data_IF_365904095837
#
_entry.id   IF_365904095837
#
_cell.length_a   1.000
_cell.length_b   1.000
_cell.length_c   1.000
_cell.angle_alpha   90.00
_cell.angle_beta   90.00
_cell.angle_gamma   90.00
#
_symmetry.space_group_name_H-M   'P 1'
#
loop_
_entity.id
_entity.type
_entity.pdbx_description
1 polymer ?
#
# COMPACT_ATOMS: atom_id res chain seq x y z
N UNK A 1 0.87 -23.77 36.07
CA UNK A 1 -0.16 -22.26 36.46
C UNK A 1 -1.24 -22.73 35.31
N UNK A 2 -2.33 -22.65 36.05
CA UNK A 2 -3.63 -22.48 34.53
C UNK A 2 -3.83 -21.08 34.47
N UNK A 3 -3.67 -20.59 33.16
CA UNK A 3 -3.52 -19.27 32.81
C UNK A 3 -5.22 -19.06 32.63
N UNK A 4 -5.49 -18.11 33.42
CA UNK A 4 -6.82 -17.80 33.55
C UNK A 4 -7.17 -16.46 31.92
N UNK A 5 -6.63 -17.00 30.76
CA UNK A 5 -6.90 -16.02 29.57
C UNK A 5 -7.85 -16.33 28.89
N UNK A 6 -8.55 -15.53 28.99
CA UNK A 6 -10.08 -16.07 27.66
C UNK A 6 -10.14 -15.39 26.36
N UNK A 7 -9.19 -13.87 26.36
CA UNK A 7 -8.82 -13.05 24.88
C UNK A 7 -7.57 -13.01 24.93
N UNK A 8 -6.46 -12.45 24.14
CA UNK A 8 -5.58 -12.38 23.79
C UNK A 8 -6.01 -11.04 22.61
N UNK A 9 -5.22 -9.99 22.37
CA UNK A 9 -4.40 -9.72 21.36
C UNK A 9 -2.85 -9.21 21.14
N UNK A 10 -2.57 -10.04 19.66
CA UNK A 10 -1.04 -9.85 18.96
C UNK A 10 -0.85 -8.48 18.67
N UNK A 11 -0.25 -8.23 18.75
CA UNK A 11 0.50 -6.77 17.80
C UNK A 11 0.80 -7.31 16.92
N UNK A 12 1.01 -6.09 15.91
CA UNK A 12 1.42 -6.25 14.16
C UNK A 12 2.88 -6.44 14.16
N UNK A 13 3.71 -6.06 14.96
CA UNK A 13 5.42 -6.54 15.28
C UNK A 13 5.49 -7.82 15.58
N UNK A 14 4.59 -8.58 15.97
CA UNK A 14 4.86 -9.88 15.88
C UNK A 14 5.28 -10.61 14.82
N UNK A 15 6.51 -10.60 15.08
CA UNK A 15 6.85 -11.97 13.87
C UNK A 15 7.03 -13.97 14.58
N UNK A 16 7.23 -13.87 15.73
CA UNK A 16 7.04 -15.29 16.41
C UNK A 16 6.37 -15.16 17.48
N UNK A 17 5.79 -16.73 17.47
CA UNK A 17 4.72 -16.89 18.98
C UNK A 17 5.71 -18.39 19.35
N UNK A 18 6.14 -19.08 20.36
CA UNK A 18 6.73 -19.81 21.04
C UNK A 18 6.13 -20.94 21.28
N UNK A 19 6.48 -22.18 20.82
CA UNK A 19 5.88 -23.14 21.20
C UNK A 19 5.18 -23.38 22.46
N UNK A 20 5.35 -22.47 23.74
CA UNK A 20 4.63 -23.06 24.85
C UNK A 20 3.76 -21.59 24.97
N UNK A 21 3.60 -20.84 24.47
CA UNK A 21 2.98 -19.40 24.60
C UNK A 21 1.65 -19.13 25.44
N UNK A 22 0.95 -20.43 24.91
CA UNK A 22 -0.25 -20.93 25.18
C UNK A 22 -0.92 -21.86 26.11
N UNK A 23 -0.10 -22.86 26.16
CA UNK A 23 -0.23 -24.35 26.94
C UNK A 23 -0.63 -25.09 27.85
N UNK A 24 -1.44 -23.87 29.04
CA UNK A 24 -1.87 -23.93 30.15
C UNK A 24 -2.96 -22.72 29.77
N UNK A 25 -3.63 -22.40 28.94
CA UNK A 25 -4.31 -21.23 28.51
C UNK A 25 -5.84 -22.03 28.20
N UNK A 26 -6.42 -23.33 28.59
CA UNK A 26 -7.84 -23.53 28.24
C UNK A 26 -9.03 -22.88 28.04
N UNK A 27 -8.94 -22.33 28.63
CA UNK A 27 -10.16 -20.99 28.97
C UNK A 27 -9.84 -19.73 27.77
N UNK A 28 -8.74 -20.10 27.17
CA UNK A 28 -8.44 -18.92 25.86
C UNK A 28 -9.47 -19.72 24.61
N UNK A 29 -10.71 -18.51 24.50
CA UNK A 29 -11.31 -18.36 23.29
C UNK A 29 -11.65 -17.59 22.10
N UNK A 30 -10.43 -16.55 22.10
CA UNK A 30 -9.96 -15.94 21.28
C UNK A 30 -8.95 -15.16 21.13
N UNK A 31 -8.33 -15.03 19.79
CA UNK A 31 -6.98 -14.39 19.71
C UNK A 31 -6.82 -13.78 18.38
N UNK A 32 -6.74 -12.38 18.27
CA UNK A 32 -6.88 -11.45 17.48
C UNK A 32 -5.96 -11.22 17.04
N UNK A 33 -5.29 -10.68 15.61
CA UNK A 33 -3.73 -10.31 15.39
C UNK A 33 -4.18 -9.02 14.87
N UNK A 34 -3.49 -8.21 15.05
CA UNK A 34 -3.33 -6.35 14.23
C UNK A 34 -2.35 -6.45 13.20
N UNK A 35 -1.58 -7.85 12.77
CA UNK A 35 -0.48 -7.35 11.75
C UNK A 35 -0.76 -9.39 10.96
N UNK A 36 -0.16 -9.07 9.61
CA UNK A 36 0.39 -10.22 9.38
C UNK A 36 0.93 -11.74 9.82
N UNK A 37 0.37 -13.00 9.48
CA UNK A 37 0.45 -14.03 10.39
C UNK A 37 2.52 -14.19 10.83
N UNK A 38 2.38 -14.36 12.03
CA UNK A 38 3.62 -15.05 12.32
C UNK A 38 4.09 -16.46 11.54
N UNK A 39 5.73 -16.23 11.22
CA UNK A 39 6.48 -17.27 10.54
C UNK A 39 6.35 -18.24 11.50
N UNK A 40 6.55 -18.50 12.51
CA UNK A 40 6.79 -19.82 13.51
C UNK A 40 5.14 -18.94 15.06
N UNK A 41 4.44 -20.12 14.90
CA UNK A 41 3.50 -19.91 15.56
C UNK A 41 3.17 -21.13 16.21
N UNK A 42 2.24 -21.27 17.64
CA UNK A 42 1.77 -22.66 17.84
C UNK A 42 0.76 -22.24 19.11
N UNK A 43 -0.42 -22.92 19.28
CA UNK A 43 -1.63 -22.75 20.12
C UNK A 43 -1.96 -23.92 20.52
N UNK A 44 -1.10 -24.75 20.78
CA UNK A 44 -1.59 -25.71 21.47
C UNK A 44 -1.64 -25.52 23.88
N UNK A 45 -3.01 -26.28 23.68
CA UNK A 45 -3.23 -26.28 25.22
C UNK A 45 -4.51 -25.08 25.01
N UNK A 46 -5.00 -24.87 23.86
CA UNK A 46 -6.30 -23.84 23.95
C UNK A 46 -7.12 -24.21 23.67
N UNK A 47 -8.76 -23.35 24.15
CA UNK A 47 -10.08 -23.94 23.98
C UNK A 47 -10.44 -24.79 22.62
N UNK A 48 -10.68 -25.95 22.21
CA UNK A 48 -11.59 -26.87 21.12
C UNK A 48 -12.04 -25.71 20.56
N UNK A 49 -13.27 -24.29 20.88
CA UNK A 49 -13.65 -23.66 20.67
C UNK A 49 -12.82 -22.63 20.07
N UNK A 50 -11.72 -22.26 20.27
CA UNK A 50 -10.90 -20.67 19.99
C UNK A 50 -10.92 -20.49 18.60
N UNK A 51 -11.44 -19.14 17.94
CA UNK A 51 -11.21 -18.98 17.15
C UNK A 51 -9.64 -17.60 17.01
N UNK A 52 -9.62 -17.68 15.78
CA UNK A 52 -8.35 -16.24 15.17
C UNK A 52 -9.23 -15.44 15.02
N UNK A 53 -9.11 -14.26 15.18
CA UNK A 53 -9.56 -13.02 14.06
C UNK A 53 -8.40 -12.18 13.87
N UNK A 54 -8.84 -12.11 12.53
CA UNK A 54 -7.90 -11.06 11.49
C UNK A 54 -8.69 -9.94 11.34
N UNK A 55 -7.46 -8.68 11.12
CA UNK A 55 -7.86 -7.49 10.36
C UNK A 55 -8.26 -7.81 9.15
N UNK A 56 -9.23 -7.01 8.57
CA UNK A 56 -8.98 -7.07 6.66
C UNK A 56 -7.88 -6.36 6.57
N UNK A 57 -7.08 -7.28 5.48
CA UNK A 57 -5.58 -6.93 4.85
C UNK A 57 -4.61 -7.69 5.25
N UNK A 58 -4.68 -8.30 6.58
CA UNK A 58 -3.64 -9.16 7.17
C UNK A 58 -3.64 -10.43 5.97
N UNK A 59 -2.44 -10.80 5.89
CA UNK A 59 -1.75 -11.03 5.24
C UNK A 59 -1.28 -13.00 5.95
N UNK A 60 -1.41 -13.88 5.15
CA UNK A 60 -0.58 -15.05 5.48
C UNK A 60 -1.48 -16.21 6.59
N UNK A 61 -2.59 -15.47 6.79
CA UNK A 61 -3.58 -16.41 7.48
C UNK A 61 -4.45 -17.74 6.63
N UNK A 62 -5.03 -18.47 6.64
CA UNK A 62 -5.72 -19.65 5.50
C UNK A 62 -6.76 -19.79 6.19
N UNK A 63 -7.77 -20.79 5.99
CA UNK A 63 -8.91 -20.91 6.65
C UNK A 63 -8.99 -20.86 8.29
N UNK A 64 -7.49 -21.78 8.72
CA UNK A 64 -7.52 -22.38 9.46
C UNK A 64 -5.43 -21.46 9.73
N UNK A 65 -5.32 -21.27 11.04
CA UNK A 65 -3.99 -20.50 11.89
C UNK A 65 -3.53 -21.54 12.69
N UNK A 66 -2.63 -22.54 12.79
CA UNK A 66 -2.18 -23.11 14.06
C UNK A 66 -3.77 -23.65 14.77
N UNK A 67 -4.35 -24.35 13.32
CA UNK A 67 -5.19 -25.46 14.15
C UNK A 67 -6.26 -24.81 14.54
N UNK A 68 -6.71 -23.26 14.68
CA UNK A 68 -7.75 -22.74 14.71
C UNK A 68 -8.42 -21.98 13.56
N UNK A 69 -10.02 -22.04 13.39
CA UNK A 69 -10.61 -21.82 12.96
C UNK A 69 -10.08 -19.90 12.77
N UNK A 70 -10.14 -19.32 11.09
CA UNK A 70 -10.12 -17.87 11.25
C UNK A 70 -11.10 -17.39 10.63
N UNK A 71 -11.73 -16.41 11.60
CA UNK A 71 -12.43 -15.25 11.28
C UNK A 71 -12.53 -14.21 11.09
N UNK A 72 -12.63 -13.24 10.16
CA UNK A 72 -12.48 -12.11 10.01
C UNK A 72 -13.28 -11.10 10.72
N UNK A 73 -12.42 -10.62 12.04
CA UNK A 73 -13.01 -10.25 13.00
C UNK A 73 -13.28 -8.68 11.64
N UNK A 74 -14.45 -8.25 12.07
CA UNK A 74 -15.23 -6.99 11.93
C UNK A 74 -14.75 -6.20 12.53
N UNK A 75 -13.15 -5.68 12.81
CA UNK A 75 -12.76 -4.91 14.07
C UNK A 75 -13.85 -3.61 13.55
N UNK A 76 -14.04 -2.88 14.32
CA UNK A 76 -14.83 -1.84 14.20
C UNK A 76 -14.08 -0.77 13.63
N UNK A 77 -14.25 -0.10 12.54
CA UNK A 77 -13.58 0.53 11.13
C UNK A 77 -12.79 1.98 12.40
N UNK A 78 -11.74 1.54 12.95
CA UNK A 78 -10.77 2.44 13.80
C UNK A 78 -12.17 3.25 13.98
N UNK A 79 -11.95 3.15 16.16
CA UNK A 79 -12.63 4.22 16.51
C UNK A 79 -12.41 5.77 16.14
N UNK A 80 -11.37 5.98 15.51
CA UNK A 80 -11.10 7.31 14.97
C UNK A 80 -11.81 7.72 13.60
N UNK A 81 -12.35 6.90 13.01
CA UNK A 81 -13.27 6.81 11.78
C UNK A 81 -14.86 7.12 12.01
N UNK A 82 -15.67 8.08 11.39
CA UNK A 82 -17.44 7.90 11.13
C UNK A 82 -17.94 7.64 10.15
N UNK A 83 -18.67 6.79 10.02
CA UNK A 83 -18.96 5.93 8.86
C UNK A 83 -20.53 6.86 7.80
N UNK A 84 -20.39 6.96 6.75
CA UNK A 84 -22.22 6.51 6.53
C UNK A 84 -22.86 5.54 5.87
N UNK A 85 -23.46 4.58 6.04
CA UNK A 85 -24.10 3.79 4.99
C UNK A 85 -25.25 4.30 4.47
N UNK A 86 -24.72 3.60 2.83
CA UNK A 86 -25.70 4.00 2.42
C UNK A 86 -25.98 2.99 1.01
N UNK A 87 -27.50 2.44 1.68
CA UNK A 87 -27.50 1.04 0.56
C UNK A 87 -26.68 0.30 0.98
N UNK A 88 -26.03 -0.33 -0.26
CA UNK A 88 -24.98 -1.53 0.09
C UNK A 88 -23.54 -1.01 0.02
N UNK A 89 -23.40 0.65 0.27
CA UNK A 89 -21.46 0.70 0.31
C UNK A 89 -21.79 1.59 1.48
N UNK A 90 -20.06 1.93 1.86
CA UNK A 90 -20.15 2.64 3.14
C UNK A 90 -19.16 3.70 2.45
N UNK A 91 -19.45 5.23 2.85
CA UNK A 91 -18.53 6.33 2.67
C UNK A 91 -18.18 6.79 4.37
N UNK A 92 -16.43 6.82 4.80
CA UNK A 92 -15.85 7.26 5.28
C UNK A 92 -16.63 9.17 5.40
N UNK A 93 -16.91 9.57 6.22
CA UNK A 93 -17.07 10.91 6.38
C UNK A 93 -16.79 12.14 7.33
N UNK A 94 -15.62 11.27 8.25
CA UNK A 94 -14.67 12.07 9.29
C UNK A 94 -14.09 11.33 10.04
N UNK A 95 -12.65 11.58 10.75
CA UNK A 95 -11.80 11.06 11.66
C UNK A 95 -12.34 12.11 12.75
N UNK A 96 -12.71 10.77 13.56
CA UNK A 96 -13.53 10.93 14.86
C UNK A 96 -12.60 11.94 16.02
N UNK A 97 -11.20 11.92 15.61
CA UNK A 97 -10.51 12.25 16.33
C UNK A 97 -9.07 12.78 15.29
N UNK A 98 -8.19 13.42 15.56
CA UNK A 98 -7.23 13.75 14.84
C UNK A 98 -6.21 12.90 14.87
N UNK A 99 -6.62 11.88 13.96
CA UNK A 99 -5.94 10.49 13.35
C UNK A 99 -3.96 10.69 13.53
N UNK A 100 -3.59 9.44 14.08
CA UNK A 100 -2.22 9.88 14.26
C UNK A 100 -1.18 8.67 13.52
N UNK A 101 -0.07 8.84 12.96
CA UNK A 101 0.85 8.00 12.41
C UNK A 101 0.19 7.50 11.12
N UNK A 102 0.66 6.02 11.27
CA UNK A 102 -0.06 5.34 9.70
C UNK A 102 -1.52 4.65 9.84
N UNK A 103 -2.41 5.11 8.79
CA UNK A 103 -3.56 4.63 9.24
C UNK A 103 -4.20 3.71 7.79
N UNK A 104 -4.30 2.35 7.84
CA UNK A 104 -4.98 1.38 6.69
C UNK A 104 -6.42 2.02 6.89
N UNK A 105 -7.00 2.56 5.91
CA UNK A 105 -8.51 2.53 5.65
C UNK A 105 -8.87 1.19 5.73
N UNK A 106 -10.14 0.87 6.31
CA UNK A 106 -10.46 -0.46 6.28
C UNK A 106 -11.44 -0.94 4.81
N UNK A 107 -11.73 -2.16 4.70
CA UNK A 107 -12.00 -2.73 3.11
C UNK A 107 -13.74 -2.67 3.55
N UNK A 108 -14.03 -2.92 4.88
CA UNK A 108 -15.60 -2.93 4.86
C UNK A 108 -16.04 -2.49 6.58
N UNK A 109 -17.00 -2.00 6.56
CA UNK A 109 -17.76 -1.74 7.44
C UNK A 109 -19.36 -2.10 7.95
N UNK A 110 -19.40 -3.54 8.76
CA UNK A 110 -20.85 -3.18 8.77
C UNK A 110 -21.53 -4.84 8.36
N UNK A 111 -20.21 -5.27 7.33
CA UNK A 111 -20.10 -6.21 6.46
C UNK A 111 -20.17 -5.83 5.02
N UNK A 112 -20.39 -4.53 5.03
CA UNK A 112 -20.51 -3.55 3.70
C UNK A 112 -19.11 -2.88 3.12
N UNK A 113 -19.02 -2.82 2.02
CA UNK A 113 -17.51 -2.49 1.36
C UNK A 113 -17.63 -0.87 1.09
N UNK A 114 -16.64 -0.51 2.15
CA UNK A 114 -16.10 1.01 2.09
C UNK A 114 -15.68 1.38 0.59
N UNK A 115 -16.42 2.29 -0.13
CA UNK A 115 -16.20 2.04 -1.13
C UNK A 115 -16.11 4.04 -1.53
N UNK A 116 -15.81 4.58 -0.60
CA UNK A 116 -15.77 6.22 -1.16
C UNK A 116 -15.18 7.13 0.56
N UNK A 117 -14.13 8.50 0.36
CA UNK A 117 -13.40 9.17 1.37
C UNK A 117 -14.31 10.09 1.11
N UNK A 118 -15.44 10.44 2.03
CA UNK A 118 -16.08 11.59 1.86
C UNK A 118 -15.40 12.91 1.71
N UNK A 119 -16.01 14.09 1.64
CA UNK A 119 -15.97 15.24 1.49
C UNK A 119 -15.33 15.83 3.34
N UNK A 120 -14.12 16.08 2.79
CA UNK A 120 -13.78 16.63 4.28
C UNK A 120 -13.08 15.59 5.48
N UNK A 121 -13.52 14.25 4.91
CA UNK A 121 -13.36 13.34 5.90
C UNK A 121 -11.95 13.24 6.61
N UNK A 122 -11.09 13.86 6.06
CA UNK A 122 -9.68 13.64 6.91
C UNK A 122 -9.23 15.10 6.76
N UNK A 123 -10.18 16.23 6.98
CA UNK A 123 -9.76 17.39 6.78
C UNK A 123 -8.98 17.80 7.93
N UNK A 124 -7.39 18.37 8.15
CA UNK A 124 -6.57 18.69 8.68
C UNK A 124 -6.09 17.63 10.29
N UNK A 125 -6.32 16.15 9.85
CA UNK A 125 -6.10 15.19 10.36
C UNK A 125 -4.15 15.21 10.18
N UNK A 126 -3.96 16.85 11.34
CA UNK A 126 -2.20 16.48 10.86
C UNK A 126 -1.38 16.11 11.25
N UNK A 127 -1.56 14.93 12.45
CA UNK A 127 -0.33 14.10 12.93
C UNK A 127 -0.69 12.89 11.84
N UNK A 128 -1.41 12.70 11.17
CA UNK A 128 -1.61 11.48 10.11
C UNK A 128 0.23 11.24 9.62
N UNK A 129 0.68 10.74 9.29
CA UNK A 129 1.37 10.67 8.24
C UNK A 129 2.00 9.82 7.02
N UNK A 130 1.06 8.49 6.96
CA UNK A 130 0.55 7.65 6.12
C UNK A 130 -1.04 7.60 6.03
N UNK A 131 -1.34 7.44 4.89
CA UNK A 131 -2.55 6.68 4.48
C UNK A 131 -2.62 5.52 3.54
N UNK A 132 -3.03 4.43 3.70
CA UNK A 132 -3.33 3.27 2.42
C UNK A 132 -4.81 3.27 2.29
N UNK A 133 -5.45 3.72 1.70
CA UNK A 133 -6.54 3.28 0.33
C UNK A 133 -6.91 1.89 -0.13
N UNK A 134 -7.60 1.29 0.47
CA UNK A 134 -8.17 -0.08 0.24
C UNK A 134 -8.48 -0.15 -1.51
N UNK A 135 -8.78 -1.32 -1.95
CA UNK A 135 -9.24 -1.38 -3.34
C UNK A 135 -10.43 -1.20 -3.46
N UNK A 136 -11.48 -1.83 -2.40
CA UNK A 136 -12.88 -1.48 -2.14
C UNK A 136 -12.97 0.11 -2.47
N UNK A 137 -12.00 1.12 -2.50
CA UNK A 137 -12.24 2.86 -2.38
C UNK A 137 -12.23 3.42 -3.98
N UNK A 138 -13.51 3.80 -4.12
CA UNK A 138 -13.16 4.06 -5.86
C UNK A 138 -12.89 5.61 -6.08
N UNK A 139 -13.37 6.29 -4.78
CA UNK A 139 -13.58 7.74 -4.72
C UNK A 139 -13.21 8.76 -3.39
N UNK A 140 -12.35 9.42 -3.79
CA UNK A 140 -11.69 10.32 -2.93
C UNK A 140 -12.46 11.76 -3.14
N UNK A 141 -12.83 12.45 -1.87
CA UNK A 141 -13.55 13.39 -1.90
C UNK A 141 -13.59 14.77 -1.79
N UNK A 142 -13.86 16.01 -2.11
CA UNK A 142 -13.50 17.12 -2.17
C UNK A 142 -12.91 17.54 -0.34
N UNK A 143 -11.60 17.93 -0.67
CA UNK A 143 -11.38 18.28 0.48
C UNK A 143 -10.60 17.30 1.50
N UNK A 144 -10.91 16.19 0.79
CA UNK A 144 -10.11 15.04 1.87
C UNK A 144 -9.89 14.65 3.32
N UNK A 145 -8.69 15.46 2.64
CA UNK A 145 -7.12 15.02 3.00
C UNK A 145 -6.78 16.46 3.10
N UNK A 146 -7.47 17.62 2.86
CA UNK A 146 -6.62 19.05 3.29
C UNK A 146 -5.99 19.18 4.27
N UNK A 147 -4.89 19.70 4.41
CA UNK A 147 -3.57 20.30 5.59
C UNK A 147 -3.35 18.64 6.33
N UNK A 148 -3.65 18.01 5.48
CA UNK A 148 -3.19 16.75 6.53
C UNK A 148 -1.13 17.13 6.06
N UNK A 149 -0.98 18.13 7.08
CA UNK A 149 0.78 18.57 6.96
C UNK A 149 1.71 17.72 7.35
N UNK A 150 1.63 16.97 8.30
CA UNK A 150 2.58 15.67 8.77
C UNK A 150 2.37 14.43 7.49
N UNK A 151 1.90 14.25 6.68
CA UNK A 151 1.46 13.17 5.67
C UNK A 151 2.51 13.15 4.59
N UNK A 152 3.25 12.10 4.75
CA UNK A 152 4.74 11.93 4.39
C UNK A 152 4.22 10.49 2.75
N UNK A 153 3.24 10.22 3.13
CA UNK A 153 2.89 8.87 2.02
C UNK A 153 1.61 8.77 1.72
N UNK A 154 1.28 8.27 0.77
CA UNK A 154 -0.32 7.74 0.19
C UNK A 154 -0.21 6.86 -0.64
N UNK A 155 -0.81 5.74 -0.30
CA UNK A 155 -1.25 4.29 -1.45
C UNK A 155 -2.75 4.50 -1.71
N UNK A 156 -2.75 5.21 -3.07
CA UNK A 156 -3.80 5.23 -3.45
C UNK A 156 -4.63 3.68 -4.74
N UNK A 157 -5.04 3.24 -4.37
CA UNK A 157 -5.60 1.58 -4.53
C UNK A 157 -5.79 1.93 -6.04
N UNK A 158 -5.59 0.32 -6.96
CA UNK A 158 -6.17 0.86 -8.35
C UNK A 158 -7.80 0.23 -8.52
N UNK A 159 -8.85 0.78 -7.69
CA UNK A 159 -10.13 1.47 -7.77
C UNK A 159 -10.39 1.97 -7.98
N UNK A 160 -9.65 3.41 -7.33
CA UNK A 160 -9.88 4.70 -7.53
C UNK A 160 -9.95 5.59 -8.50
N UNK A 161 -10.68 6.23 -9.19
CA UNK A 161 -11.53 6.72 -10.57
C UNK A 161 -11.39 7.82 -10.28
N UNK A 162 -11.91 8.55 -8.95
CA UNK A 162 -11.70 10.08 -9.01
C UNK A 162 -11.18 10.62 -7.18
N UNK A 163 -10.64 11.52 -8.01
CA UNK A 163 -9.73 12.75 -6.83
C UNK A 163 -10.19 13.87 -6.92
N UNK A 164 -10.85 14.42 -5.94
CA UNK A 164 -11.52 15.51 -5.76
C UNK A 164 -11.02 16.80 -5.68
N UNK A 165 -11.45 17.59 -6.46
CA UNK A 165 -11.05 19.42 -6.04
C UNK A 165 -10.26 19.32 -4.35
N UNK A 166 -9.06 20.02 -4.38
CA UNK A 166 -8.22 20.20 -3.18
C UNK A 166 -8.22 19.32 -2.11
N UNK A 167 -8.07 17.62 -2.73
CA UNK A 167 -8.44 16.98 -1.97
C UNK A 167 -6.91 16.63 -0.81
N UNK A 168 -5.92 16.72 -1.51
CA UNK A 168 -4.34 16.81 -0.42
C UNK A 168 -3.87 17.62 -0.59
N UNK A 169 -5.05 18.79 -1.26
CA UNK A 169 -4.46 20.38 -0.71
C UNK A 169 -3.41 20.66 0.77
N UNK A 170 -2.07 20.77 0.69
CA UNK A 170 -1.61 21.49 2.06
C UNK A 170 -0.97 20.54 2.32
N UNK A 171 -0.84 19.25 1.80
CA UNK A 171 -0.37 17.84 2.74
C UNK A 171 1.36 18.09 2.35
N UNK A 172 1.78 19.41 3.76
CA UNK A 172 3.14 19.84 3.11
C UNK A 172 4.11 19.28 3.22
N UNK A 173 3.96 17.86 3.80
CA UNK A 173 5.06 16.74 4.33
C UNK A 173 5.07 15.50 2.80
N UNK A 174 4.19 15.94 2.18
CA UNK A 174 4.02 14.85 0.64
C UNK A 174 5.38 14.93 0.08
N UNK A 175 5.49 13.97 -0.14
CA UNK A 175 7.07 13.65 -0.85
C UNK A 175 7.25 13.55 -2.39
N UNK A 176 6.31 11.73 -2.94
CA UNK A 176 6.00 11.48 -3.35
C UNK A 176 4.80 11.01 -3.73
N UNK A 177 4.13 10.76 -4.87
CA UNK A 177 2.41 10.31 -5.00
C UNK A 177 2.33 9.61 -5.98
N UNK A 178 2.01 8.19 -5.72
CA UNK A 178 1.68 7.27 -7.50
C UNK A 178 0.23 7.33 -7.41
N UNK A 179 -0.18 7.77 -8.90
CA UNK A 179 -1.65 8.04 -9.56
C UNK A 179 -1.49 6.59 -9.78
N UNK A 180 -2.78 6.09 -9.75
CA UNK A 180 -2.96 4.56 -10.47
C UNK A 180 -3.46 4.52 -12.05
N UNK A 181 -3.30 3.43 -12.34
CA UNK A 181 -4.05 3.61 -14.13
C UNK A 181 -5.39 3.78 -14.46
N UNK A 182 -5.89 3.75 -12.99
CA UNK A 182 -7.74 3.77 -13.03
C UNK A 182 -8.04 5.16 -12.73
N UNK A 183 -7.22 6.09 -12.15
CA UNK A 183 -7.47 7.58 -12.24
C UNK A 183 -7.88 8.48 -13.50
N UNK A 184 -9.59 8.25 -13.42
CA UNK A 184 -9.87 8.70 -14.43
C UNK A 184 -9.83 10.35 -14.76
N UNK A 185 -10.21 10.82 -13.75
CA UNK A 185 -10.01 12.26 -12.98
C UNK A 185 -9.61 13.07 -11.64
N UNK A 186 -8.72 13.65 -12.52
CA UNK A 186 -8.54 14.55 -10.78
C UNK A 186 -8.39 16.54 -11.47
N UNK A 187 -9.09 16.56 -10.03
CA UNK A 187 -9.84 18.09 -10.05
C UNK A 187 -8.91 19.09 -9.50
N UNK A 188 -9.15 20.44 -9.75
CA UNK A 188 -8.33 21.71 -9.34
C UNK A 188 -7.71 21.46 -7.82
N UNK A 189 -7.05 21.99 -8.03
CA UNK A 189 -5.82 21.95 -6.43
C UNK A 189 -5.66 20.68 -5.93
N UNK A 190 -6.05 19.40 -6.37
CA UNK A 190 -5.86 18.48 -5.88
C UNK A 190 -4.51 18.18 -5.12
N UNK A 191 -3.90 18.74 -5.64
CA UNK A 191 -2.47 18.30 -4.33
C UNK A 191 -1.94 20.23 -4.41
N UNK A 192 -2.41 20.81 -4.67
CA UNK A 192 -2.20 22.58 -4.67
C UNK A 192 -1.89 22.50 -2.82
N UNK A 193 -0.39 22.93 -3.26
CA UNK A 193 0.63 23.41 -1.64
C UNK A 193 0.89 22.37 -0.86
N UNK A 194 1.08 20.66 -1.74
CA UNK A 194 1.91 20.19 -1.46
C UNK A 194 3.32 20.51 -1.65
N UNK A 195 4.12 21.24 -1.11
CA UNK A 195 5.38 21.90 -1.27
C UNK A 195 6.31 21.11 -1.17
N UNK A 196 6.56 19.58 -0.49
CA UNK A 196 7.65 18.94 -0.64
C UNK A 196 7.67 17.92 -1.72
N UNK A 197 6.23 17.92 -2.37
CA UNK A 197 6.25 16.68 -3.86
C UNK A 197 6.82 16.93 -4.69
N UNK A 198 7.83 16.08 -4.95
CA UNK A 198 8.94 16.39 -6.00
C UNK A 198 8.55 15.01 -7.32
N UNK A 199 7.98 14.13 -6.52
CA UNK A 199 7.65 12.74 -7.60
C UNK A 199 6.60 12.38 -7.65
N UNK A 200 5.81 12.53 -8.90
CA UNK A 200 4.76 11.96 -9.59
C UNK A 200 4.56 10.99 -10.47
N UNK A 201 4.12 10.06 -10.32
CA UNK A 201 3.94 9.08 -10.73
C UNK A 201 2.88 8.32 -11.81
N UNK A 202 2.03 8.52 -12.77
CA UNK A 202 1.36 7.44 -13.30
C UNK A 202 1.50 6.51 -13.57
N UNK A 203 0.71 5.44 -13.07
CA UNK A 203 0.83 4.09 -13.71
C UNK A 203 0.09 4.34 -14.75
N UNK A 204 -0.52 4.39 -15.79
CA UNK A 204 -1.44 4.22 -17.31
C UNK A 204 -1.35 5.89 -17.65
N UNK A 205 -2.33 5.97 -18.68
CA UNK A 205 -2.38 6.43 -19.02
C UNK A 205 -2.78 8.31 -18.69
N UNK A 206 -2.63 9.23 -19.29
CA UNK A 206 -3.12 10.26 -18.43
C UNK A 206 -4.50 10.55 -18.12
N UNK A 207 -4.80 11.03 -17.24
CA UNK A 207 -6.09 11.19 -16.76
C UNK A 207 -6.56 12.83 -16.76
N UNK A 208 -8.03 13.17 -16.92
CA UNK A 208 -8.28 13.92 -17.51
C UNK A 208 -8.40 15.07 -16.04
N UNK A 209 -7.82 16.69 -15.86
CA UNK A 209 -7.21 17.12 -15.39
C UNK A 209 -8.70 18.70 -15.35
N UNK A 210 -9.08 18.59 -14.27
CA UNK A 210 -10.53 19.65 -14.18
C UNK A 210 -9.40 20.74 -13.12
N UNK A 211 -9.05 21.35 -14.19
CA UNK A 211 -8.10 22.70 -13.29
C UNK A 211 -7.02 23.17 -13.74
N UNK A 212 -6.55 24.16 -13.46
CA UNK A 212 -4.96 24.48 -13.82
C UNK A 212 -4.28 24.52 -12.52
N UNK A 213 -4.86 24.05 -11.50
CA UNK A 213 -3.79 23.88 -10.16
C UNK A 213 -3.79 23.45 -9.74
N UNK A 214 -3.93 21.75 -10.37
CA UNK A 214 -3.64 20.67 -9.59
C UNK A 214 -2.48 20.30 -8.90
N UNK A 215 -1.56 20.56 -9.48
CA UNK A 215 0.08 20.28 -8.57
C UNK A 215 0.91 21.65 -8.68
N UNK A 216 0.11 22.87 -8.39
CA UNK A 216 0.40 24.38 -8.14
C UNK A 216 1.18 24.40 -6.70
N UNK A 217 2.33 24.85 -6.73
CA UNK A 217 2.83 25.46 -5.35
C UNK A 217 3.61 24.35 -4.38
N UNK A 218 3.95 22.76 -5.58
CA UNK A 218 4.42 21.84 -5.18
C UNK A 218 5.92 22.15 -5.49
N UNK A 219 7.02 21.22 -5.51
CA UNK A 219 8.46 21.92 -4.98
C UNK A 219 9.03 22.26 -6.64
N UNK A 220 9.45 22.96 -6.92
CA UNK A 220 10.04 23.71 -7.79
C UNK A 220 10.96 22.90 -8.71
N UNK A 221 11.20 21.20 -8.31
CA UNK A 221 11.88 20.64 -9.05
C UNK A 221 10.93 19.76 -9.23
N UNK A 222 9.72 19.58 -8.93
CA UNK A 222 8.78 18.69 -9.27
C UNK A 222 8.71 18.01 -10.63
N UNK A 223 8.27 16.74 -10.76
CA UNK A 223 8.54 16.07 -12.01
C UNK A 223 7.57 14.66 -12.06
N UNK A 224 6.86 15.02 -13.45
CA UNK A 224 5.84 14.08 -13.55
C UNK A 224 6.72 12.71 -14.04
N UNK A 225 6.40 11.37 -13.87
CA UNK A 225 7.15 10.47 -14.21
C UNK A 225 5.79 9.12 -15.06
N UNK A 226 6.10 8.72 -16.00
CA UNK A 226 5.04 8.07 -16.96
C UNK A 226 5.56 6.75 -17.54
N UNK A 227 5.08 5.48 -17.27
CA UNK A 227 5.97 4.77 -18.69
C UNK A 227 5.44 5.05 -19.74
N UNK A 228 6.20 4.30 -20.41
CA UNK A 228 7.13 4.73 -22.01
C UNK A 228 5.83 4.59 -23.28
N UNK A 229 5.14 3.30 -22.22
CA UNK A 229 3.83 3.16 -23.02
C UNK A 229 2.57 4.43 -22.62
N UNK A 230 2.51 4.72 -21.87
CA UNK A 230 1.85 5.62 -21.15
C UNK A 230 1.21 6.79 -22.49
N UNK A 231 0.23 7.14 -22.68
CA UNK A 231 -0.68 8.00 -23.86
C UNK A 231 -1.02 9.44 -22.98
N UNK A 232 -1.66 10.35 -23.87
CA UNK A 232 -2.51 11.76 -23.51
C UNK A 232 -1.37 12.68 -22.30
N UNK A 233 0.08 12.27 -22.24
CA UNK A 233 1.13 13.10 -21.80
C UNK A 233 1.43 14.14 -23.18
N UNK A 234 1.64 15.24 -22.70
CA UNK A 234 2.42 16.29 -23.29
C UNK A 234 4.07 16.27 -22.85
N UNK A 235 4.70 17.47 -23.12
CA UNK A 235 6.06 18.11 -22.47
C UNK A 235 6.08 18.01 -21.14
N UNK A 236 5.01 18.90 -20.64
CA UNK A 236 4.28 18.99 -19.59
C UNK A 236 2.83 18.44 -19.42
N UNK A 237 2.60 17.84 -17.76
CA UNK A 237 1.38 17.96 -17.47
C UNK A 237 0.99 18.41 -16.14
N UNK A 238 0.03 19.21 -16.18
CA UNK A 238 -0.50 19.58 -14.62
C UNK A 238 0.38 20.38 -14.43
N UNK A 239 1.39 21.32 -15.44
CA UNK A 239 2.46 22.35 -15.30
C UNK A 239 3.57 21.67 -14.45
N UNK A 240 4.05 20.95 -14.74
CA UNK A 240 5.19 20.03 -14.51
C UNK A 240 5.71 19.67 -15.83
N UNK A 241 7.07 19.46 -15.79
CA UNK A 241 7.62 18.44 -16.38
C UNK A 241 7.29 16.86 -16.69
N UNK A 242 7.40 16.34 -17.55
CA UNK A 242 7.15 14.68 -18.22
C UNK A 242 8.59 14.00 -18.23
N UNK A 243 8.91 13.21 -17.49
CA UNK A 243 9.56 12.55 -17.82
C UNK A 243 9.03 10.66 -17.75
N UNK A 244 9.83 10.60 -19.51
CA UNK A 244 9.54 9.17 -19.47
C UNK A 244 10.04 8.26 -19.69
N UNK A 245 9.91 7.34 -18.45
CA UNK A 245 10.73 6.42 -17.43
C UNK A 245 11.39 5.57 -18.55
N UNK A 246 13.05 5.15 -18.43
CA UNK A 246 13.41 4.40 -19.37
C UNK A 246 12.77 3.10 -18.90
N UNK A 247 12.14 2.18 -20.32
CA UNK A 247 11.79 0.81 -20.36
C UNK A 247 13.54 0.41 -19.54
N UNK A 248 13.81 -0.59 -18.60
CA UNK A 248 14.73 -0.90 -18.52
C UNK A 248 14.97 -2.25 -19.83
N UNK A 249 15.91 -2.61 -20.50
CA UNK A 249 16.10 -3.40 -21.61
C UNK A 249 16.60 -4.61 -20.80
N UNK A 250 15.48 -5.32 -21.08
CA UNK A 250 16.05 -6.96 -20.43
C UNK A 250 17.21 -7.70 -21.70
N UNK A 251 18.38 -7.82 -21.29
CA UNK A 251 19.26 -8.33 -22.33
C UNK A 251 18.99 -10.35 -21.91
N UNK A 252 18.58 -10.71 -21.38
CA UNK A 252 18.93 -11.76 -20.47
C UNK A 252 17.87 -12.30 -19.73
N UNK A 253 16.81 -13.24 -19.20
CA UNK A 253 15.94 -13.73 -17.88
C UNK A 253 15.81 -15.42 -18.27
N UNK A 254 16.88 -15.94 -17.47
CA UNK A 254 16.77 -17.40 -16.87
C UNK A 254 15.66 -17.65 -15.68
N UNK A 255 14.64 -17.94 -16.38
CA UNK A 255 13.62 -18.17 -15.16
C UNK A 255 13.58 -19.70 -14.39
N UNK A 256 14.39 -20.23 -15.49
CA UNK A 256 14.39 -21.93 -15.07
C UNK A 256 15.47 -22.77 -15.05
N UNK A 257 16.37 -22.24 -14.66
CA UNK A 257 18.03 -22.94 -13.95
C UNK A 257 18.53 -22.29 -12.98
N UNK A 258 18.62 -22.63 -11.77
CA UNK A 258 19.46 -22.73 -10.81
C UNK A 258 20.58 -22.03 -11.15
N UNK A 259 21.56 -20.82 -11.09
CA UNK A 259 20.75 -19.85 -10.33
C UNK A 259 20.23 -18.75 -10.94
N UNK A 260 19.01 -18.27 -10.07
CA UNK A 260 18.21 -17.18 -11.17
C UNK A 260 19.08 -16.28 -11.63
N UNK A 261 18.93 -15.79 -13.04
CA UNK A 261 19.41 -14.40 -13.11
C UNK A 261 18.78 -13.54 -13.88
N UNK A 262 19.43 -12.73 -14.04
CA UNK A 262 18.66 -11.11 -15.19
C UNK A 262 19.93 -10.69 -15.02
N UNK A 263 19.74 -9.95 -17.04
CA UNK A 263 21.04 -8.87 -17.18
C UNK A 263 19.99 -7.99 -17.70
N UNK A 264 20.09 -7.17 -17.85
CA UNK A 264 19.66 -5.62 -18.03
C UNK A 264 20.71 -4.28 -18.16
N UNK A 265 20.50 -3.54 -19.14
CA UNK A 265 20.62 -2.45 -19.27
C UNK A 265 21.08 -1.62 -18.27
N UNK A 266 22.25 -0.87 -18.34
CA UNK A 266 22.84 -0.05 -17.22
C UNK A 266 23.82 0.95 -17.08
N UNK A 267 23.43 1.68 -16.17
CA UNK A 267 24.55 3.08 -16.25
C UNK A 267 25.40 3.30 -15.55
N UNK A 268 26.26 3.21 -15.45
CA UNK A 268 27.76 3.69 -14.87
C UNK A 268 27.38 4.54 -13.40
N UNK A 269 27.47 3.82 -11.85
CA UNK A 269 27.35 4.66 -11.11
C UNK A 269 25.62 5.04 -10.45
N UNK A 270 24.71 3.82 -11.08
CA UNK A 270 23.35 3.81 -10.69
C UNK A 270 23.51 2.50 -10.40
N UNK A 271 22.36 2.30 -8.85
CA UNK A 271 22.05 1.65 -8.10
C UNK A 271 20.51 1.07 -8.78
N UNK A 272 20.79 -0.42 -8.74
CA UNK A 272 19.64 -1.01 -9.41
C UNK A 272 19.17 -1.70 -8.45
N UNK A 273 17.19 -1.69 -7.32
CA UNK A 273 17.15 -3.14 -6.81
C UNK A 273 16.51 -4.22 -7.79
N UNK A 274 16.29 -5.36 -7.32
CA UNK A 274 15.37 -6.18 -7.94
C UNK A 274 14.35 -6.54 -7.37
N UNK A 275 13.40 -6.40 -7.49
CA UNK A 275 12.22 -6.96 -6.76
C UNK A 275 11.09 -7.90 -7.43
N UNK A 276 10.48 -9.22 -6.57
CA UNK A 276 10.04 -10.43 -6.53
C UNK A 276 8.41 -10.08 -6.05
N UNK A 277 7.72 -10.50 -7.17
CA UNK A 277 6.28 -10.73 -6.66
C UNK A 277 5.52 -11.75 -6.94
N UNK A 278 4.62 -12.23 -6.51
CA UNK A 278 3.58 -13.08 -6.34
C UNK A 278 1.85 -12.45 -6.50
N UNK A 279 1.69 -11.38 -5.96
CA UNK A 279 0.77 -10.85 -6.15
C UNK A 279 1.22 -8.69 -6.93
N UNK A 280 0.55 -8.62 -8.26
CA UNK A 280 1.60 -7.42 -8.40
C UNK A 280 1.26 -6.09 -7.59
N UNK A 281 0.40 -6.29 -6.63
CA UNK A 281 0.08 -5.50 -6.11
C UNK A 281 1.47 -4.96 -4.81
N UNK A 282 1.96 -5.75 -4.58
CA UNK A 282 3.15 -6.09 -3.49
C UNK A 282 4.50 -6.87 -3.83
N UNK A 283 5.41 -5.35 -3.81
CA UNK A 283 6.83 -6.23 -4.55
C UNK A 283 7.72 -6.31 -2.86
N UNK A 284 8.34 -7.15 -3.25
CA UNK A 284 9.88 -7.36 -2.25
C UNK A 284 10.95 -7.78 -2.70
N UNK A 285 11.87 -6.65 -2.47
CA UNK A 285 13.47 -6.75 -2.69
C UNK A 285 14.12 -7.87 -2.45
N UNK A 286 14.50 -8.63 -3.48
CA UNK A 286 15.76 -9.41 -3.60
C UNK A 286 17.18 -9.61 -3.73
N UNK A 287 17.34 -8.18 -3.91
CA UNK A 287 19.09 -7.92 -3.78
C UNK A 287 18.87 -6.93 -4.84
N UNK A 288 20.20 -6.26 -5.04
CA UNK A 288 20.58 -4.98 -5.76
C UNK A 288 21.85 -5.30 -6.11
N UNK A 289 22.01 -4.26 -7.69
CA UNK A 289 23.58 -4.36 -8.28
C UNK A 289 23.91 -3.18 -8.44
N UNK A 290 24.71 -2.87 -8.50
CA UNK A 290 25.58 -1.69 -9.17
C UNK A 290 25.84 -1.77 -10.63
N UNK A 291 25.78 -0.79 -11.47
CA UNK A 291 25.25 -0.35 -12.71
C UNK A 291 26.73 -0.43 -13.62
N UNK A 292 27.35 -0.66 -14.37
CA UNK A 292 28.89 -0.97 -15.27
C UNK A 292 28.13 0.14 -16.35
N UNK A 293 27.63 0.46 -17.13
CA UNK A 293 27.31 1.59 -18.02
C UNK A 293 27.35 0.90 -19.38
N UNK A 294 27.18 -0.85 -19.26
CA UNK A 294 26.36 -1.52 -20.51
C UNK A 294 25.59 -2.31 -19.93
N UNK A 295 26.05 -3.25 -19.24
CA UNK A 295 24.94 -4.07 -18.79
C UNK A 295 25.28 -4.73 -17.27
N UNK A 296 24.17 -4.85 -16.82
CA UNK A 296 24.92 -5.84 -15.20
C UNK A 296 23.62 -6.88 -15.05
N UNK A 297 24.47 -8.26 -14.87
CA UNK A 297 23.87 -9.06 -14.31
C UNK A 297 23.78 -9.31 -13.13
N UNK A 298 22.44 -9.70 -12.88
CA UNK A 298 22.16 -10.10 -10.98
C UNK A 298 21.74 -11.59 -11.44
N UNK A 299 22.50 -12.45 -10.15
CA UNK A 299 22.18 -13.86 -9.91
C UNK A 299 21.77 -14.20 -8.68
N UNK A 300 20.82 -14.74 -8.54
CA UNK A 300 20.89 -14.89 -7.06
C UNK A 300 20.93 -16.85 -6.76
N UNK A 301 21.73 -17.30 -5.83
CA UNK A 301 21.59 -18.38 -5.81
C UNK A 301 20.76 -19.53 -4.96
N UNK A 302 20.02 -18.39 -4.19
CA UNK A 302 19.06 -19.08 -3.47
C UNK A 302 17.75 -19.48 -3.61
N UNK A 303 18.02 -18.70 -5.37
CA UNK A 303 16.44 -18.82 -5.48
C UNK A 303 16.26 -19.65 -6.59
N UNK A 304 16.16 -21.47 -5.87
CA UNK A 304 15.12 -22.17 -7.16
C UNK A 304 14.56 -23.22 -6.23
N UNK A 305 14.12 -23.15 -4.85
CA UNK A 305 13.98 -24.17 -3.90
C UNK A 305 12.37 -24.31 -3.92
N UNK A 306 11.66 -23.88 -4.69
CA UNK A 306 9.73 -24.44 -4.91
C UNK A 306 9.39 -24.04 -6.17
N UNK A 307 8.65 -24.74 -6.75
CA UNK A 307 7.88 -24.69 -7.88
C UNK A 307 7.36 -23.43 -8.08
N UNK A 308 8.26 -22.54 -8.98
CA UNK A 308 7.92 -20.58 -8.75
C UNK A 308 6.56 -20.92 -10.11
N UNK A 309 5.37 -21.41 -10.02
CA UNK A 309 4.18 -21.57 -11.30
C UNK A 309 3.61 -19.50 -11.64
N UNK A 310 4.22 -18.81 -10.70
CA UNK A 310 3.23 -17.86 -10.74
C UNK A 310 4.60 -16.23 -10.20
N UNK A 311 5.36 -16.46 -10.51
CA UNK A 311 6.41 -14.90 -9.68
C UNK A 311 6.74 -13.95 -11.21
N UNK A 312 6.51 -12.63 -10.58
CA UNK A 312 6.86 -11.55 -11.61
C UNK A 312 8.19 -10.89 -10.97
N UNK A 313 8.82 -10.25 -11.69
CA UNK A 313 10.05 -9.71 -11.21
C UNK A 313 9.71 -8.57 -11.72
N UNK A 314 10.72 -7.27 -11.22
CA UNK A 314 11.07 -5.96 -11.58
C UNK A 314 12.12 -5.17 -11.04
N UNK A 315 13.19 -4.53 -12.36
CA UNK A 315 14.24 -3.62 -12.07
C UNK A 315 13.33 -2.50 -11.56
N UNK A 316 14.09 -1.83 -10.70
CA UNK A 316 13.64 -0.50 -10.07
C UNK A 316 15.01 0.32 -10.02
N UNK A 317 15.14 1.27 -10.53
CA UNK A 317 16.46 2.13 -10.79
C UNK A 317 16.33 3.21 -9.35
N UNK A 318 17.05 3.37 -8.41
CA UNK A 318 17.58 3.60 -7.11
C UNK A 318 18.56 4.58 -8.04
N UNK A 319 17.90 6.21 -8.05
CA UNK A 319 18.75 7.26 -7.74
C UNK A 319 18.96 7.81 -6.71
#
# INVERSE_FOLDING_TARGET
EYCGLTSVIIGDSVTSIGWNAFVYCSSLESITFRGNAPTRHTFSGVSDFAKIFIIPGATGFGETFGGLPVVYKTVPPTDHLRYKVGGNTVTITDCNEIVSGALAIPLTYDGKPVTSIGDRAFWKCSNLTSVTIPDSVTRIGLWAFRRCSSLTSVTISDSVTYIGEYAFSGCTSLTSVTIPDSVISIYNGAFEGCSSLKTITFGGDAPKLYGAKVFSKVSDNAKVFINPDATGFGETFGGLPVIILKKLRINTFNKSTTPFSLSFESKSGSTYVIEVTHDLKQWGEIGEVQGTGSSVKFTDPRLPIVPFKRNYFRVKLVE
#
